data_IF_134684970083
#
_entry.id   IF_134684970083
#
_cell.length_a   1.000
_cell.length_b   1.000
_cell.length_c   1.000
_cell.angle_alpha   90.00
_cell.angle_beta   90.00
_cell.angle_gamma   90.00
#
_symmetry.space_group_name_H-M   'P 1'
#
loop_
_entity.id
_entity.type
_entity.pdbx_description
1 polymer ?
#
# COMPACT_ATOMS: atom_id res chain seq x y z
N UNK A 1 -2.74 19.17 -2.72
CA UNK A 1 -3.41 17.64 -2.85
C UNK A 1 -2.80 16.68 -1.88
N UNK A 2 -2.92 16.25 -0.86
CA UNK A 2 -1.89 15.64 -0.49
C UNK A 2 -2.59 14.16 -0.11
N UNK A 3 -2.01 12.81 0.00
CA UNK A 3 -1.82 11.58 -0.12
C UNK A 3 -1.26 11.24 0.71
N UNK A 4 -2.43 10.00 1.14
CA UNK A 4 -2.03 9.36 2.63
C UNK A 4 -1.25 7.97 2.47
N UNK A 5 -0.72 7.41 3.00
CA UNK A 5 -0.01 6.02 2.49
C UNK A 5 0.12 5.21 3.86
N UNK A 6 -0.05 3.98 4.26
CA UNK A 6 -0.09 3.35 5.11
C UNK A 6 0.89 2.43 4.71
N UNK A 7 1.95 2.03 5.83
CA UNK A 7 2.86 1.15 5.55
C UNK A 7 4.01 1.10 7.05
N UNK A 8 4.95 0.25 7.09
CA UNK A 8 5.46 -0.04 8.56
C UNK A 8 6.19 1.15 9.01
N UNK A 9 6.53 1.80 10.09
CA UNK A 9 7.24 2.92 10.60
C UNK A 9 9.24 2.97 10.01
N UNK A 10 9.36 1.79 10.07
CA UNK A 10 11.08 1.85 9.20
C UNK A 10 11.18 0.98 7.95
N UNK A 11 9.48 0.65 7.53
CA UNK A 11 9.60 -0.31 6.39
C UNK A 11 8.42 0.95 5.24
N UNK A 12 8.38 -0.58 4.25
CA UNK A 12 8.10 -0.51 2.82
C UNK A 12 6.57 0.32 3.50
N UNK A 13 6.17 0.58 2.47
CA UNK A 13 4.71 1.21 2.23
C UNK A 13 3.56 -0.09 1.56
N UNK A 14 2.35 -0.11 2.08
CA UNK A 14 1.05 -1.13 1.60
C UNK A 14 1.29 -1.19 -0.26
N UNK A 15 0.86 -1.85 -0.73
CA UNK A 15 0.99 -2.51 -1.98
C UNK A 15 -0.33 -3.04 -2.20
N UNK A 16 -1.13 -2.99 -3.45
CA UNK A 16 -2.01 -3.65 -3.55
C UNK A 16 -1.64 -4.28 -5.80
N UNK A 17 -2.43 -5.48 -5.67
CA UNK A 17 -2.40 -5.59 -7.02
C UNK A 17 -3.66 -5.06 -7.61
N UNK A 18 -3.58 -4.27 -9.16
CA UNK A 18 -4.26 -3.80 -10.16
C UNK A 18 -5.13 -4.82 -11.10
N UNK A 19 -6.03 -3.93 -12.24
CA UNK A 19 -7.11 -5.18 -12.73
C UNK A 19 -6.24 -6.00 -13.83
N UNK A 20 -5.00 -5.85 -13.95
CA UNK A 20 -3.99 -6.08 -15.04
C UNK A 20 -2.82 -7.06 -13.66
N UNK A 21 -3.12 -7.47 -12.47
CA UNK A 21 -1.90 -8.12 -11.85
C UNK A 21 -0.74 -7.11 -11.58
N UNK A 22 -0.45 -5.90 -11.78
CA UNK A 22 0.62 -5.43 -11.65
C UNK A 22 0.37 -4.54 -10.05
N UNK A 23 1.91 -4.36 -9.83
CA UNK A 23 1.56 -3.82 -8.00
C UNK A 23 1.75 -2.87 -8.36
N UNK A 24 0.99 -1.70 -6.93
CA UNK A 24 0.80 -0.37 -7.21
C UNK A 24 0.53 -0.28 -5.92
N UNK A 25 1.44 1.03 -5.36
CA UNK A 25 1.14 1.73 -3.99
C UNK A 25 0.24 2.15 -3.52
N UNK A 26 -0.46 1.67 -2.83
CA UNK A 26 -1.82 2.44 -2.48
C UNK A 26 -1.60 3.29 -1.64
N UNK A 27 -2.48 4.78 -2.31
CA UNK A 27 -2.62 6.12 -1.19
C UNK A 27 -3.79 6.31 -1.04
N UNK A 28 -4.30 7.14 -0.30
CA UNK A 28 -5.44 7.41 0.31
C UNK A 28 -5.76 9.10 -0.16
N UNK A 29 -6.95 9.39 -0.54
CA UNK A 29 -7.59 10.71 -0.51
C UNK A 29 -7.67 11.32 1.01
N UNK A 30 -8.33 10.56 2.11
CA UNK A 30 -7.95 11.02 3.19
C UNK A 30 -7.59 10.69 4.16
N UNK A 31 -7.04 11.03 5.15
CA UNK A 31 -6.52 10.64 6.44
C UNK A 31 -7.65 9.08 7.53
N UNK A 32 -8.57 9.79 7.37
CA UNK A 32 -9.83 8.76 7.59
C UNK A 32 -9.94 7.75 6.80
N UNK A 33 -10.03 7.42 6.01
CA UNK A 33 -9.88 6.12 4.57
C UNK A 33 -8.86 5.21 5.05
N UNK A 34 -7.98 6.16 4.76
CA UNK A 34 -6.07 5.45 5.60
C UNK A 34 -6.16 4.77 6.56
N UNK A 35 -6.87 5.28 8.05
CA UNK A 35 -6.81 4.78 9.23
C UNK A 35 -7.81 3.84 9.65
N UNK A 36 -8.99 3.66 8.47
CA UNK A 36 -9.65 2.44 7.92
C UNK A 36 -9.21 1.34 7.49
N UNK A 37 -8.22 1.29 6.58
CA UNK A 37 -7.55 0.53 6.20
C UNK A 37 -6.52 0.30 7.20
N UNK A 38 -6.06 0.77 7.56
CA UNK A 38 -5.07 0.02 8.78
C UNK A 38 -5.42 -0.61 9.99
N UNK A 39 -6.48 -0.36 10.64
CA UNK A 39 -7.45 -0.97 11.51
C UNK A 39 -7.76 -2.37 10.49
N UNK A 40 -8.35 -2.87 9.42
CA UNK A 40 -8.61 -3.68 8.64
C UNK A 40 -7.18 -4.37 8.70
N UNK A 41 -5.69 -4.14 8.09
CA UNK A 41 -5.06 -4.73 8.13
C UNK A 41 -4.17 -5.62 9.67
N UNK A 42 -4.66 -5.21 10.60
CA UNK A 42 -3.97 -5.19 12.12
C UNK A 42 -5.25 -6.32 12.37
N UNK A 43 -6.43 -6.29 12.22
CA UNK A 43 -7.58 -6.95 12.55
C UNK A 43 -7.11 -8.04 11.42
N UNK A 44 -7.12 -8.14 10.52
CA UNK A 44 -6.82 -9.14 9.50
C UNK A 44 -5.54 -10.19 10.10
N UNK A 45 -3.98 -9.12 10.32
CA UNK A 45 -3.06 -9.61 10.60
C UNK A 45 -3.16 -10.93 12.30
N UNK A 46 -4.12 -9.92 13.18
CA UNK A 46 -4.16 -10.72 14.33
C UNK A 46 -4.75 -11.78 14.20
N UNK A 47 -5.87 -11.96 13.65
CA UNK A 47 -6.60 -12.98 13.24
C UNK A 47 -6.17 -14.54 12.12
N UNK A 48 -5.30 -14.08 11.10
CA UNK A 48 -5.21 -15.07 10.36
C UNK A 48 -3.52 -15.31 10.18
N UNK A 49 -3.00 -14.19 10.85
CA UNK A 49 -1.64 -14.53 11.06
C UNK A 49 -0.64 -13.81 9.87
N UNK A 50 -1.51 -13.35 8.81
CA UNK A 50 -0.92 -12.53 7.73
C UNK A 50 -1.49 -11.01 7.57
N UNK A 51 -0.59 -10.62 7.09
CA UNK A 51 -0.78 -9.03 6.18
C UNK A 51 -1.71 -9.49 5.11
N UNK A 52 -3.23 -8.89 4.99
CA UNK A 52 -3.76 -9.57 3.96
C UNK A 52 -3.65 -8.77 2.47
N UNK A 53 -3.55 -9.50 0.82
CA UNK A 53 -3.44 -9.11 -0.27
C UNK A 53 -4.30 -9.00 -0.94
N UNK A 54 -4.44 -7.72 -1.42
CA UNK A 54 -5.57 -7.07 -1.78
C UNK A 54 -5.05 -7.27 -3.30
N UNK A 55 -6.08 -7.71 -4.22
CA UNK A 55 -5.91 -8.41 -5.51
C UNK A 55 -6.80 -7.91 -6.60
N UNK A 56 -7.05 -6.82 -7.23
CA UNK A 56 -7.92 -6.26 -7.96
C UNK A 56 -8.62 -7.08 -8.91
N UNK A 57 -7.30 -8.04 -9.68
CA UNK A 57 -7.59 -8.43 -11.30
C UNK A 57 -8.38 -9.77 -10.64
N UNK A 58 -8.58 -10.28 -9.41
CA UNK A 58 -9.38 -11.56 -9.02
C UNK A 58 -10.75 -10.93 -7.72
N UNK A 59 -11.78 -11.22 -8.51
CA UNK A 59 -12.67 -10.88 -7.77
C UNK A 59 -12.65 -11.55 -6.01
N UNK A 60 -12.23 -12.81 -6.04
CA UNK A 60 -11.61 -13.66 -4.78
C UNK A 60 -10.37 -14.17 -4.63
N UNK A 61 -9.77 -13.91 -3.74
CA UNK A 61 -7.96 -14.68 -3.23
C UNK A 61 -8.28 -15.92 -2.53
N UNK A 62 -7.86 -16.83 -2.29
CA UNK A 62 -7.51 -17.87 -1.67
C UNK A 62 -6.35 -17.33 -0.31
N UNK A 63 -7.61 -17.72 0.89
CA UNK A 63 -6.83 -17.61 1.95
C UNK A 63 -5.99 -18.95 2.53
N UNK A 64 -4.38 -18.65 2.63
CA UNK A 64 -4.16 -19.59 3.67
C UNK A 64 -3.85 -19.37 4.64
N UNK A 65 -4.72 -19.81 6.03
CA UNK A 65 -4.85 -19.58 7.79
C UNK A 65 -3.71 -19.88 7.73
N UNK A 66 -2.70 -19.82 8.73
CA UNK A 66 -1.71 -20.55 9.52
C UNK A 66 -2.46 -20.69 10.91
N UNK A 67 -2.49 -22.07 11.25
CA UNK A 67 -2.41 -22.61 12.20
C UNK A 67 -1.31 -21.96 13.72
N UNK A 68 -0.93 -20.99 13.29
CA UNK A 68 0.50 -19.91 13.91
C UNK A 68 -0.69 -19.21 15.20
N UNK A 69 -0.79 -19.52 16.39
CA UNK A 69 -1.22 -18.96 17.17
C UNK A 69 -0.52 -17.21 17.68
N UNK A 70 -0.80 -16.44 16.72
CA UNK A 70 -0.03 -15.28 17.25
C UNK A 70 -0.58 -14.94 18.35
N UNK A 71 0.27 -14.30 18.91
CA UNK A 71 -0.16 -13.56 20.36
C UNK A 71 -0.35 -12.52 20.25
N UNK A 72 0.01 -11.61 19.23
CA UNK A 72 -0.09 -9.84 19.34
C UNK A 72 -1.52 -9.95 18.69
N UNK A 73 -2.36 -8.87 19.75
CA UNK A 73 -3.04 -7.95 19.54
C UNK A 73 -3.59 -7.10 18.15
N UNK A 74 -4.48 -6.52 17.60
CA UNK A 74 -4.54 -5.48 16.92
C UNK A 74 -4.01 -4.32 16.97
N UNK A 75 -4.50 -4.05 18.21
CA UNK A 75 -3.63 -2.73 18.77
C UNK A 75 -2.01 -2.60 18.69
N UNK A 76 -1.30 -3.71 19.26
CA UNK A 76 -0.04 -3.66 19.24
C UNK A 76 0.81 -3.59 17.36
N UNK A 77 -0.19 -4.16 16.43
CA UNK A 77 0.03 -4.26 14.98
C UNK A 77 -0.31 -2.32 14.51
N UNK A 78 -0.95 -1.62 15.74
CA UNK A 78 -1.30 -0.48 15.33
C UNK A 78 -0.17 0.41 15.43
N UNK A 79 0.59 0.07 16.44
CA UNK A 79 2.13 0.75 16.80
C UNK A 79 3.09 0.24 15.93
N UNK A 80 2.96 -0.42 15.08
CA UNK A 80 4.17 -0.77 13.66
C UNK A 80 3.85 -0.37 12.72
N UNK A 81 2.62 0.23 12.45
CA UNK A 81 2.50 1.24 11.65
C UNK A 81 2.16 2.57 11.76
N UNK A 82 2.30 3.51 10.05
CA UNK A 82 2.03 4.41 10.13
C UNK A 82 1.08 5.24 8.98
N UNK A 83 0.81 6.42 9.03
CA UNK A 83 -0.04 6.72 8.14
C UNK A 83 1.22 8.08 7.45
N UNK A 84 1.71 7.94 6.36
CA UNK A 84 2.95 8.79 5.93
C UNK A 84 2.00 9.79 5.15
N UNK A 85 2.30 10.92 5.35
CA UNK A 85 1.69 12.33 3.86
C UNK A 85 2.57 11.93 2.70
N UNK A 86 2.34 12.16 1.85
CA UNK A 86 3.30 12.94 0.57
C UNK A 86 1.92 13.63 -0.28
N UNK A 87 3.13 15.16 -0.58
CA UNK A 87 2.38 15.71 -1.56
C UNK A 87 2.49 15.20 -3.02
N UNK A 88 1.71 15.49 -3.75
CA UNK A 88 1.43 15.57 -5.30
C UNK A 88 3.15 15.81 -5.48
N UNK A 89 3.48 16.72 -5.45
CA UNK A 89 4.93 17.12 -6.01
C UNK A 89 6.04 15.96 -5.77
N UNK A 90 5.83 15.41 -4.72
CA UNK A 90 6.53 14.08 -3.57
C UNK A 90 6.48 13.13 -4.56
N UNK A 91 5.12 12.63 -4.76
CA UNK A 91 4.48 11.40 -5.94
C UNK A 91 5.00 11.63 -7.45
N UNK A 92 4.81 12.62 -7.98
CA UNK A 92 5.38 12.71 -8.87
C UNK A 92 7.19 12.97 -9.50
N UNK A 93 7.24 13.18 -8.69
CA UNK A 93 8.97 13.55 -8.45
C UNK A 93 9.42 11.49 -8.66
N UNK A 94 9.13 10.80 -7.47
CA UNK A 94 9.47 9.46 -7.30
C UNK A 94 8.73 8.78 -8.41
N UNK A 95 7.26 8.87 -9.19
CA UNK A 95 7.07 8.11 -10.45
C UNK A 95 8.44 8.49 -11.71
N UNK A 96 8.33 9.62 -11.99
CA UNK A 96 9.70 10.17 -12.96
C UNK A 96 10.56 9.48 -12.57
N UNK A 97 11.69 9.86 -11.46
CA UNK A 97 12.81 9.04 -11.08
C UNK A 97 13.03 7.50 -11.12
N UNK A 98 11.96 6.78 -10.85
CA UNK A 98 11.50 5.34 -10.45
C UNK A 98 10.48 4.30 -11.27
N UNK A 99 9.66 5.41 -12.47
CA UNK A 99 8.81 4.20 -12.75
C UNK A 99 7.84 3.67 -11.36
N UNK A 100 7.65 4.28 -10.44
CA UNK A 100 6.37 3.56 -9.48
C UNK A 100 5.03 3.96 -9.90
N UNK A 101 4.33 3.31 -10.06
CA UNK A 101 2.74 3.62 -10.06
C UNK A 101 1.98 3.50 -8.67
N UNK A 102 1.11 4.21 -8.55
CA UNK A 102 0.01 4.41 -7.62
C UNK A 102 -1.37 4.20 -7.91
N UNK A 103 -1.99 3.28 -6.77
CA UNK A 103 -3.88 3.44 -6.65
C UNK A 103 -3.78 4.35 -5.33
N UNK A 104 -5.08 5.64 -6.09
CA UNK A 104 -5.74 6.33 -5.68
C UNK A 104 -6.98 5.95 -5.08
N UNK A 105 -7.34 5.67 -3.81
CA UNK A 105 -8.63 5.05 -3.01
C UNK A 105 -8.95 5.90 -2.93
N UNK A 106 -10.47 6.29 -2.97
CA UNK A 106 -11.49 7.16 -2.64
C UNK A 106 -12.09 6.71 -1.50
N UNK A 107 -12.47 5.34 -1.82
CA UNK A 107 -13.21 4.62 -0.58
C UNK A 107 -12.61 3.51 -0.41
N UNK A 108 -12.65 2.96 1.12
CA UNK A 108 -12.23 1.77 1.47
C UNK A 108 -13.05 1.15 2.65
N UNK A 109 -14.14 0.36 2.47
CA UNK A 109 -14.53 -0.48 3.64
C UNK A 109 -14.61 -2.04 3.98
N UNK A 110 -15.56 -2.66 4.91
CA UNK A 110 -14.98 -3.96 4.59
C UNK A 110 -16.20 -4.59 6.01
N UNK A 111 -16.83 -5.61 5.45
CA UNK A 111 -18.10 -5.91 6.16
C UNK A 111 -17.51 -7.14 6.66
N UNK A 112 -16.45 -7.77 6.82
CA UNK A 112 -15.61 -8.88 7.65
C UNK A 112 -14.12 -8.59 6.99
N UNK A 113 -13.35 -9.67 7.70
CA UNK A 113 -12.18 -9.46 7.55
C UNK A 113 -12.02 -10.07 5.62
N UNK A 114 -12.74 -11.09 5.08
CA UNK A 114 -12.62 -11.23 4.07
C UNK A 114 -13.48 -11.10 2.98
N UNK A 115 -13.87 -9.73 3.02
CA UNK A 115 -15.05 -8.99 2.23
C UNK A 115 -14.91 -7.39 2.46
N UNK A 116 -13.74 -7.08 1.54
CA UNK A 116 -13.34 -5.55 1.50
C UNK A 116 -14.25 -5.16 0.07
N UNK A 117 -14.32 -3.47 0.23
CA UNK A 117 -15.18 -2.71 -0.84
C UNK A 117 -14.18 -1.34 -0.85
N UNK A 118 -13.77 -1.21 -2.03
CA UNK A 118 -12.80 -0.23 -2.31
C UNK A 118 -12.85 0.68 -3.61
N UNK A 119 -12.79 1.62 -3.57
CA UNK A 119 -12.76 2.57 -5.06
C UNK A 119 -11.78 3.60 -5.37
N UNK A 120 -11.53 3.47 -6.71
CA UNK A 120 -10.40 4.65 -6.44
C UNK A 120 -9.78 4.80 -8.09
N UNK A 121 -8.46 4.96 -8.00
CA UNK A 121 -7.78 5.47 -9.80
C UNK A 121 -6.88 4.90 -9.64
N UNK A 122 -6.79 4.01 -11.36
CA UNK A 122 -5.23 4.20 -11.08
C UNK A 122 -4.15 5.69 -11.75
N UNK A 123 -3.02 5.42 -11.11
CA UNK A 123 -2.14 6.55 -11.36
C UNK A 123 -0.68 5.73 -12.06
N UNK A 124 -0.81 5.64 -13.45
CA UNK A 124 0.43 5.81 -13.75
C UNK A 124 1.79 6.53 -13.70
N UNK A 125 3.11 5.74 -13.14
CA UNK A 125 3.99 6.62 -13.09
C UNK A 125 4.78 6.02 -15.01
N UNK A 126 4.95 7.54 -15.08
CA UNK A 126 6.02 7.00 -16.79
C UNK A 126 7.23 7.43 -16.05
N UNK A 127 8.28 6.89 -16.51
CA UNK A 127 9.81 7.60 -15.64
C UNK A 127 10.37 8.64 -17.01
N UNK A 128 10.95 9.19 -16.61
CA UNK A 128 11.73 10.14 -17.35
C UNK A 128 13.28 9.38 -17.83
N UNK A 129 13.60 8.65 -18.87
CA UNK A 129 14.78 7.54 -19.35
C UNK A 129 16.27 8.53 -18.43
N UNK A 130 16.16 10.09 -18.97
CA UNK A 130 16.99 10.09 -18.42
C UNK A 130 17.28 10.34 -16.76
N UNK A 131 16.31 11.26 -16.37
CA UNK A 131 16.70 11.19 -14.51
C UNK A 131 16.75 9.86 -14.41
N UNK A 132 16.07 8.69 -14.43
CA UNK A 132 16.07 7.45 -14.09
C UNK A 132 17.29 6.73 -14.43
N UNK A 133 18.20 7.44 -15.30
CA UNK A 133 19.56 6.60 -15.63
C UNK A 133 20.35 7.44 -14.57
N UNK A 134 20.10 9.02 -14.49
CA UNK A 134 20.60 9.84 -13.82
C UNK A 134 20.76 9.05 -12.04
N UNK A 135 19.50 8.71 -11.69
CA UNK A 135 19.16 8.15 -10.04
C UNK A 135 20.31 6.44 -10.34
N UNK A 136 19.89 5.99 -10.98
CA UNK A 136 20.41 4.61 -11.26
C UNK A 136 21.80 4.62 -10.92
N UNK A 137 22.68 5.54 -11.76
CA UNK A 137 24.49 5.88 -11.63
C UNK A 137 24.90 6.15 -10.89
N UNK A 138 23.73 7.24 -9.84
CA UNK A 138 24.46 8.09 -8.53
C UNK A 138 24.20 7.45 -7.27
N UNK A 139 22.83 6.09 -7.29
CA UNK A 139 23.15 5.03 -6.47
C UNK A 139 24.68 4.24 -6.48
N UNK A 140 24.55 3.36 -7.87
CA UNK A 140 26.13 2.78 -8.36
C UNK A 140 27.35 3.08 -7.34
N UNK A 141 27.59 4.61 -7.52
CA UNK A 141 28.36 5.44 -7.01
C UNK A 141 28.93 5.70 -5.79
N UNK A 142 27.58 5.67 -5.25
CA UNK A 142 27.67 5.70 -3.79
C UNK A 142 27.49 4.29 -2.79
N UNK A 143 27.87 3.07 -3.51
CA UNK A 143 28.09 1.88 -2.79
C UNK A 143 29.46 1.26 -2.61
#
# INVERSE_FOLDING_TARGET
>A
MEFHFVGIKNGGLATILDSNSNPRFICFKERGIAKTYTTYLCEHKSRFGMWPTVNLSTPRVELHVRDTKETMSSDDYMDLLEIKEKALTDIDKLSIMTGISYFYCHTFGYEDLMSISLSGQDMDGEADDFMYREHLDYSLKNT
#
